data_IF_676234769194
#
_entry.id   IF_676234769194
#
_cell.length_a   1.000
_cell.length_b   1.000
_cell.length_c   1.000
_cell.angle_alpha   90.00
_cell.angle_beta   90.00
_cell.angle_gamma   90.00
#
_symmetry.space_group_name_H-M   'P 1'
#
loop_
_entity.id
_entity.type
_entity.pdbx_description
1 polymer ?
#
# COMPACT_ATOMS: atom_id res chain seq x y z
N UNK A 1 -25.01 9.29 12.11
CA UNK A 1 -23.62 8.93 12.71
C UNK A 1 -23.18 10.23 12.00
N UNK A 2 -22.45 11.80 12.49
CA UNK A 2 -21.43 12.90 12.24
C UNK A 2 -20.45 11.68 11.79
N UNK A 3 -19.68 11.86 10.15
CA UNK A 3 -18.38 11.61 9.66
C UNK A 3 -17.45 11.84 10.81
N UNK A 4 -16.54 11.03 11.44
CA UNK A 4 -15.50 11.95 12.15
C UNK A 4 -14.73 12.78 11.93
N UNK A 5 -14.23 14.06 11.97
CA UNK A 5 -13.29 14.82 11.38
C UNK A 5 -12.14 14.36 11.15
N UNK A 6 -12.00 14.15 9.78
CA UNK A 6 -10.33 13.12 9.58
C UNK A 6 -9.46 14.57 9.05
N UNK A 7 -8.67 14.77 9.78
CA UNK A 7 -7.75 16.01 9.65
C UNK A 7 -6.16 15.54 9.54
N UNK A 8 -5.72 14.08 9.81
CA UNK A 8 -4.17 13.33 9.77
C UNK A 8 -4.13 12.08 9.32
N UNK A 9 -4.24 11.51 7.79
CA UNK A 9 -4.32 10.15 7.45
C UNK A 9 -3.03 9.51 7.52
N UNK A 10 -2.59 8.43 7.78
CA UNK A 10 -1.72 7.41 7.33
C UNK A 10 -1.67 6.67 6.09
N UNK A 11 -1.27 6.98 4.96
CA UNK A 11 -1.52 5.90 3.85
C UNK A 11 -0.04 5.07 3.39
N UNK A 12 -0.73 3.98 3.25
CA UNK A 12 0.15 2.57 3.16
C UNK A 12 0.45 2.73 1.17
N UNK A 13 1.63 3.18 1.29
CA UNK A 13 2.31 3.84 0.49
C UNK A 13 3.79 2.64 -0.35
N UNK A 14 2.95 2.39 -1.99
CA UNK A 14 4.30 1.60 -2.72
C UNK A 14 4.27 2.69 -3.73
N UNK A 15 3.84 3.59 -4.04
CA UNK A 15 4.66 4.26 -5.67
C UNK A 15 4.22 3.68 -6.71
N UNK A 16 3.05 2.51 -6.26
CA UNK A 16 2.44 2.61 -7.82
C UNK A 16 1.20 3.54 -8.08
N UNK A 17 0.59 3.01 -8.93
CA UNK A 17 -0.61 4.01 -9.77
C UNK A 17 -1.87 4.01 -8.78
N UNK A 18 -2.29 2.64 -8.00
CA UNK A 18 -3.05 2.32 -7.49
C UNK A 18 -3.11 3.61 -6.14
N UNK A 19 -1.74 3.39 -4.92
CA UNK A 19 -1.77 4.25 -4.06
C UNK A 19 -1.52 5.72 -4.24
N UNK A 20 -0.87 5.88 -5.26
CA UNK A 20 -0.11 7.17 -5.50
C UNK A 20 -1.97 8.19 -6.04
N UNK A 21 -2.86 7.72 -6.85
CA UNK A 21 -4.26 8.33 -6.95
C UNK A 21 -4.94 8.60 -5.73
N UNK A 22 -5.01 8.00 -4.42
CA UNK A 22 -5.25 7.80 -3.15
C UNK A 22 -5.17 9.20 -2.60
N UNK A 23 -4.14 9.89 -2.74
CA UNK A 23 -3.31 11.13 -2.27
C UNK A 23 -4.29 12.43 -2.54
N UNK A 24 -4.61 12.29 -3.93
CA UNK A 24 -5.50 13.37 -4.28
C UNK A 24 -6.84 12.91 -3.86
N UNK A 25 -7.54 12.09 -4.38
CA UNK A 25 -8.49 11.60 -3.53
C UNK A 25 -9.28 11.65 -2.07
N UNK A 26 -8.35 11.56 -1.54
CA UNK A 26 -8.36 12.12 -0.05
C UNK A 26 -8.86 13.24 0.53
N UNK A 27 -7.43 14.21 -0.53
CA UNK A 27 -7.89 15.75 -0.01
C UNK A 27 -8.92 16.10 -0.61
N UNK A 28 -9.52 15.48 -1.92
CA UNK A 28 -10.88 16.05 -2.44
C UNK A 28 -11.93 15.53 -1.33
N UNK A 29 -12.17 14.16 -0.98
CA UNK A 29 -13.16 13.56 0.19
C UNK A 29 -13.03 13.55 1.34
N UNK A 30 -12.44 14.17 2.12
CA UNK A 30 -12.06 14.18 3.08
C UNK A 30 -11.27 15.50 4.18
N UNK A 31 -11.48 16.79 2.81
CA UNK A 31 -11.52 17.90 3.18
C UNK A 31 -9.76 18.52 3.55
N UNK A 32 -9.14 18.24 2.34
CA UNK A 32 -8.04 18.44 2.61
C UNK A 32 -7.16 18.05 3.63
N UNK A 33 -7.36 16.50 4.47
CA UNK A 33 -6.39 16.62 5.49
C UNK A 33 -4.69 16.25 5.40
N UNK A 34 -3.41 16.58 6.32
CA UNK A 34 -2.46 15.62 6.16
C UNK A 34 -2.27 14.37 5.70
N UNK A 35 -1.46 14.15 4.71
CA UNK A 35 -1.38 12.79 4.31
C UNK A 35 0.07 12.71 4.54
N UNK A 36 0.17 11.17 5.72
CA UNK A 36 1.66 10.78 5.39
C UNK A 36 1.98 9.47 5.06
N UNK A 37 2.93 9.72 4.23
CA UNK A 37 2.51 8.39 3.27
C UNK A 37 3.88 7.12 3.92
N UNK A 38 3.71 6.04 3.96
CA UNK A 38 4.53 4.92 4.88
C UNK A 38 4.43 3.53 3.92
N UNK A 39 6.04 3.63 3.39
CA UNK A 39 6.41 2.38 2.71
C UNK A 39 7.19 1.74 3.89
N UNK A 40 7.21 0.27 3.61
CA UNK A 40 7.98 -0.81 4.00
C UNK A 40 9.06 -1.73 3.25
N UNK A 41 10.29 -1.43 3.66
CA UNK A 41 11.40 -2.22 3.35
C UNK A 41 11.19 -3.46 4.18
N UNK A 42 10.40 -4.76 2.89
CA UNK A 42 11.18 -6.30 3.29
C UNK A 42 11.48 -7.03 2.77
N UNK A 43 12.84 -6.34 1.50
CA UNK A 43 13.81 -6.80 0.88
C UNK A 43 13.26 -6.61 -0.15
N UNK A 44 12.67 -5.54 -0.88
CA UNK A 44 12.44 -5.20 -2.47
C UNK A 44 13.42 -4.71 -2.96
N UNK A 45 14.47 -4.27 -2.14
CA UNK A 45 15.85 -3.72 -2.97
C UNK A 45 15.51 -1.84 -3.77
N UNK A 46 15.73 -2.04 -4.98
CA UNK A 46 15.20 -0.68 -5.42
C UNK A 46 14.38 -0.24 -5.96
N UNK A 47 13.04 -0.84 -5.40
CA UNK A 47 11.66 -0.41 -5.74
C UNK A 47 11.55 1.01 -4.36
N UNK A 48 12.06 0.98 -3.77
CA UNK A 48 11.78 2.56 -3.43
C UNK A 48 12.55 3.21 -3.63
N UNK A 49 13.41 3.57 -4.61
CA UNK A 49 14.45 4.66 -5.04
C UNK A 49 13.23 5.60 -5.33
N UNK A 50 13.55 6.86 -5.33
CA UNK A 50 12.70 8.26 -5.89
C UNK A 50 11.31 8.27 -4.98
N UNK A 51 10.77 7.30 -4.48
CA UNK A 51 9.58 6.98 -3.28
C UNK A 51 9.24 8.64 -3.06
N UNK A 52 10.17 8.95 -1.76
CA UNK A 52 9.67 10.20 -1.21
C UNK A 52 9.36 11.66 -2.22
N UNK A 53 10.18 12.07 -3.53
CA UNK A 53 10.25 13.19 -4.62
C UNK A 53 8.58 12.32 -5.04
N UNK A 54 8.60 11.55 -5.27
CA UNK A 54 7.14 11.27 -5.82
C UNK A 54 5.78 11.31 -5.04
N UNK A 55 6.45 10.72 -3.78
CA UNK A 55 5.07 11.17 -2.89
C UNK A 55 4.61 12.63 -2.56
N UNK A 56 5.66 13.56 -2.24
CA UNK A 56 5.44 14.94 -1.84
C UNK A 56 5.39 15.88 -3.37
N UNK A 57 5.55 14.90 -4.48
CA UNK A 57 4.95 15.68 -5.69
C UNK A 57 3.57 15.29 -6.06
N UNK A 58 2.95 13.99 -5.77
CA UNK A 58 1.69 13.87 -5.37
C UNK A 58 0.61 14.42 -4.62
N UNK A 59 1.43 15.18 -3.29
CA UNK A 59 0.56 16.01 -2.24
C UNK A 59 0.89 15.70 -1.05
N UNK A 60 1.48 14.44 -0.99
CA UNK A 60 1.75 14.04 0.68
C UNK A 60 2.54 14.83 1.54
N UNK A 61 2.55 15.28 2.25
CA UNK A 61 3.35 15.61 3.44
C UNK A 61 4.35 15.72 3.76
N UNK A 62 4.63 13.88 4.14
CA UNK A 62 5.52 13.61 4.53
C UNK A 62 6.13 11.76 4.12
N UNK A 63 6.88 11.36 3.65
CA UNK A 63 6.97 9.78 3.66
C UNK A 63 7.64 9.31 5.10
N UNK A 64 7.49 7.90 5.29
CA UNK A 64 8.44 7.03 5.88
C UNK A 64 8.85 5.93 5.15
N UNK A 65 10.09 5.60 5.01
CA UNK A 65 10.79 4.59 4.33
C UNK A 65 10.84 3.78 5.63
N UNK A 66 10.33 2.60 6.42
CA UNK A 66 10.74 2.17 7.48
C UNK A 66 11.60 0.20 6.94
N UNK A 67 12.71 0.32 7.11
CA UNK A 67 13.15 -0.71 7.10
C UNK A 67 12.77 -1.61 7.99
N UNK A 68 11.96 -3.11 7.97
CA UNK A 68 11.28 -3.84 8.12
C UNK A 68 11.73 -5.72 7.69
N UNK A 69 13.38 -5.28 6.96
CA UNK A 69 13.80 -6.67 6.81
C UNK A 69 14.32 -7.06 7.75
N UNK A 70 14.90 -7.23 9.29
CA UNK A 70 15.22 -7.64 10.59
C UNK A 70 14.12 -8.14 10.74
N UNK A 71 12.64 -7.84 11.19
CA UNK A 71 11.42 -7.64 11.87
C UNK A 71 10.28 -8.87 11.09
N UNK A 72 11.05 -8.80 9.30
CA UNK A 72 10.54 -10.13 8.63
C UNK A 72 11.27 -11.24 8.83
N UNK A 73 12.19 -10.85 8.81
CA UNK A 73 13.29 -12.48 8.50
C UNK A 73 12.93 -13.32 10.17
N UNK A 74 13.30 -12.48 11.42
CA UNK A 74 13.59 -12.77 12.91
C UNK A 74 12.13 -13.19 13.36
N UNK A 75 10.83 -12.29 13.10
CA UNK A 75 9.79 -12.58 13.58
C UNK A 75 8.68 -13.38 12.59
N UNK A 76 9.34 -13.56 11.65
CA UNK A 76 7.79 -14.41 10.29
C UNK A 76 8.64 -15.49 9.64
N UNK A 77 9.97 -15.10 9.10
CA UNK A 77 10.32 -16.29 7.98
C UNK A 77 11.42 -17.20 8.89
N UNK A 78 11.97 -17.06 9.84
CA UNK A 78 12.66 -17.94 10.65
C UNK A 78 11.34 -19.00 11.22
N UNK A 79 10.42 -18.56 12.43
CA UNK A 79 9.30 -19.31 12.61
C UNK A 79 8.75 -19.57 11.79
N UNK A 80 8.51 -19.39 10.50
CA UNK A 80 7.34 -20.10 9.66
C UNK A 80 8.17 -21.56 9.07
N UNK A 81 9.48 -21.23 8.67
CA UNK A 81 10.19 -22.70 7.86
C UNK A 81 10.67 -23.29 9.42
N UNK A 82 10.68 -22.65 10.70
CA UNK A 82 10.79 -23.88 11.82
C UNK A 82 9.33 -25.15 12.31
N UNK A 83 8.38 -24.12 11.78
CA UNK A 83 6.85 -24.65 11.05
C UNK A 83 6.63 -25.54 10.48
N UNK A 84 7.41 -25.59 9.17
CA UNK A 84 7.22 -25.78 8.10
C UNK A 84 6.16 -25.33 7.40
N UNK A 85 5.47 -24.09 7.93
CA UNK A 85 4.40 -23.45 6.85
C UNK A 85 4.51 -23.33 5.18
N UNK A 86 3.43 -23.92 5.02
CA UNK A 86 3.15 -24.10 3.50
C UNK A 86 1.67 -23.91 3.17
N UNK A 87 1.30 -23.18 1.90
CA UNK A 87 0.09 -23.28 1.75
C UNK A 87 0.14 -23.89 0.06
N UNK A 88 -0.07 -25.34 -0.31
CA UNK A 88 0.19 -25.51 -1.58
C UNK A 88 1.62 -25.46 -2.50
N UNK A 89 1.67 -24.70 -3.48
CA UNK A 89 2.95 -24.44 -4.07
C UNK A 89 2.76 -22.72 -3.82
N UNK A 90 1.85 -21.57 -3.13
CA UNK A 90 1.73 -20.30 -2.46
C UNK A 90 2.96 -19.90 -1.74
N UNK A 91 3.76 -18.94 -2.59
CA UNK A 91 4.95 -18.34 -2.01
C UNK A 91 4.20 -17.37 -1.12
N UNK A 92 4.08 -17.91 0.15
CA UNK A 92 3.80 -17.25 1.78
C UNK A 92 4.26 -15.81 1.92
N UNK A 93 5.24 -15.09 0.96
CA UNK A 93 6.04 -13.89 1.37
C UNK A 93 4.73 -12.52 1.77
N UNK A 94 4.08 -12.56 0.82
CA UNK A 94 3.21 -11.65 0.60
C UNK A 94 1.28 -11.72 1.69
N UNK A 95 1.77 -12.65 1.99
CA UNK A 95 1.10 -13.00 3.22
C UNK A 95 1.57 -12.76 4.85
N UNK A 96 2.75 -13.09 5.00
CA UNK A 96 3.80 -12.81 6.12
C UNK A 96 3.87 -10.91 5.95
N UNK A 97 4.41 -10.24 4.52
CA UNK A 97 5.23 -8.68 5.14
C UNK A 97 3.70 -8.12 5.23
N UNK A 98 2.14 -8.12 4.54
CA UNK A 98 1.19 -7.42 4.95
C UNK A 98 1.23 -6.78 6.58
N UNK A 99 0.73 -8.16 7.45
CA UNK A 99 0.88 -7.85 8.30
C UNK A 99 1.64 -6.84 9.69
N UNK A 100 3.12 -7.04 9.07
CA UNK A 100 4.14 -6.37 9.70
C UNK A 100 4.33 -5.14 8.97
N UNK A 101 3.75 -4.72 8.05
CA UNK A 101 3.71 -3.29 7.29
C UNK A 101 2.36 -2.64 8.01
N UNK A 102 1.19 -3.60 8.32
CA UNK A 102 -0.13 -2.87 8.76
C UNK A 102 0.43 -2.31 10.65
N UNK A 103 1.39 -3.11 11.13
CA UNK A 103 1.94 -3.13 12.35
C UNK A 103 2.66 -1.68 12.45
N UNK A 104 3.55 -1.82 11.66
CA UNK A 104 4.20 -0.44 11.28
C UNK A 104 3.44 0.84 11.25
N UNK A 105 2.76 0.79 10.04
CA UNK A 105 1.62 1.73 9.82
C UNK A 105 0.45 2.26 11.24
N UNK A 106 0.29 1.49 12.10
CA UNK A 106 -0.50 1.61 13.41
C UNK A 106 0.59 2.57 14.45
N UNK A 107 2.22 1.88 14.36
CA UNK A 107 2.76 2.53 15.40
C UNK A 107 3.20 4.17 14.54
N UNK A 108 3.45 4.10 13.75
CA UNK A 108 3.34 5.64 12.86
C UNK A 108 2.19 6.90 12.73
N UNK A 109 0.91 5.96 12.63
CA UNK A 109 -0.28 6.49 13.10
C UNK A 109 -0.31 6.83 14.59
N UNK A 110 -0.02 6.28 15.69
CA UNK A 110 -0.15 6.59 17.09
C UNK A 110 0.91 7.84 17.26
N UNK A 111 1.98 7.62 16.93
CA UNK A 111 3.04 8.85 17.27
C UNK A 111 2.77 9.78 16.47
N UNK A 112 2.23 9.99 15.01
CA UNK A 112 1.79 11.20 14.31
C UNK A 112 0.48 11.70 14.54
N UNK A 113 -0.38 10.78 15.50
CA UNK A 113 -1.67 11.73 16.34
C UNK A 113 -2.45 11.25 14.97
N UNK A 114 -2.39 10.33 13.79
CA UNK A 114 -3.34 10.56 12.99
C UNK A 114 -5.09 9.83 13.23
N UNK A 115 -5.63 10.36 12.52
CA UNK A 115 -7.13 10.01 12.93
C UNK A 115 -7.31 8.82 11.90
N UNK A 116 -7.11 8.62 11.26
CA UNK A 116 -7.20 7.34 9.93
C UNK A 116 -5.92 6.32 9.14
N UNK A 117 -6.14 5.20 9.18
CA UNK A 117 -4.76 4.71 7.99
C UNK A 117 -5.70 4.55 6.87
N UNK A 118 -5.13 4.77 5.93
CA UNK A 118 -5.70 4.13 4.38
C UNK A 118 -5.22 3.37 3.59
N UNK A 119 -5.26 2.25 2.99
CA UNK A 119 -4.83 1.48 1.79
C UNK A 119 -5.40 0.92 0.60
N UNK A 120 -4.12 1.21 -0.60
CA UNK A 120 -4.87 0.69 -1.48
C UNK A 120 -5.36 -0.61 -1.87
N UNK A 121 -5.50 -1.85 -1.26
CA UNK A 121 -6.18 -3.13 -1.49
C UNK A 121 -7.34 -3.25 -2.17
N UNK A 122 -7.48 -4.16 -3.37
CA UNK A 122 -8.77 -3.92 -3.95
C UNK A 122 -9.47 -4.72 -2.83
N UNK A 123 -10.80 -4.36 -3.02
CA UNK A 123 -12.48 -5.55 -2.55
C UNK A 123 -12.03 -6.36 -2.23
N UNK A 124 -11.63 -6.87 -3.38
CA UNK A 124 -11.66 -8.12 -3.89
C UNK A 124 -10.38 -9.20 -3.28
N UNK A 125 -9.06 -8.76 -2.80
CA UNK A 125 -8.23 -9.94 -2.57
C UNK A 125 -8.00 -9.92 -1.56
N UNK A 126 -7.03 -10.78 -0.62
CA UNK A 126 -6.87 -11.40 0.59
C UNK A 126 -6.08 -10.53 1.02
N UNK A 127 -5.67 -8.93 0.81
CA UNK A 127 -4.54 -7.88 0.94
C UNK A 127 -4.91 -7.24 2.08
N UNK A 128 -6.30 -6.69 1.94
CA UNK A 128 -7.27 -6.22 2.19
C UNK A 128 -7.20 -6.65 3.66
N UNK A 129 -7.84 -7.68 3.66
CA UNK A 129 -8.13 -8.37 5.25
C UNK A 129 -7.00 -8.32 6.11
N UNK A 130 -5.35 -8.95 5.59
CA UNK A 130 -4.71 -8.67 6.30
C UNK A 130 -4.10 -7.49 6.77
N UNK A 131 -4.36 -6.60 5.83
CA UNK A 131 -4.15 -4.87 6.50
C UNK A 131 -5.12 -4.92 7.77
N UNK A 132 -6.32 -4.84 7.38
CA UNK A 132 -7.37 -4.54 8.34
C UNK A 132 -7.69 -5.46 9.06
N UNK A 133 -7.00 -6.67 9.45
CA UNK A 133 -7.40 -7.13 10.54
C UNK A 133 -6.21 -6.96 11.71
N UNK A 134 -4.86 -7.04 11.04
CA UNK A 134 -3.47 -6.33 11.81
C UNK A 134 -4.10 -4.54 12.36
N UNK A 135 -4.50 -3.84 11.19
CA UNK A 135 -4.67 -2.51 12.03
C UNK A 135 -5.43 -3.05 12.65
N UNK A 136 -6.70 -3.53 12.84
CA UNK A 136 -8.19 -3.70 14.30
C UNK A 136 -7.23 -4.18 15.38
N UNK A 137 -6.24 -5.45 15.03
CA UNK A 137 -5.26 -6.19 16.07
C UNK A 137 -4.82 -5.04 16.90
N UNK A 138 -4.11 -3.95 16.32
CA UNK A 138 -3.33 -3.13 17.47
C UNK A 138 -3.58 -1.90 17.40
N UNK A 139 -4.77 -1.49 16.73
CA UNK A 139 -5.41 -0.27 17.24
C UNK A 139 -7.24 -0.04 16.71
N UNK A 140 -7.77 -0.78 17.30
CA UNK A 140 -8.98 -1.28 17.19
C UNK A 140 -9.77 -0.12 17.43
N UNK A 141 -9.61 0.52 17.37
CA UNK A 141 -10.57 2.52 17.55
C UNK A 141 -10.35 3.03 16.02
N UNK A 142 -8.86 2.70 15.16
CA UNK A 142 -8.34 3.28 14.17
C UNK A 142 -9.60 3.43 13.01
N UNK A 143 -9.64 4.44 12.55
CA UNK A 143 -10.28 4.51 11.27
C UNK A 143 -9.47 3.82 10.15
N UNK A 144 -10.30 3.13 9.55
CA UNK A 144 -10.00 2.60 8.36
C UNK A 144 -10.31 3.45 6.85
N UNK A 145 -9.72 3.47 6.07
CA UNK A 145 -10.20 4.57 4.77
C UNK A 145 -9.59 3.09 4.07
N UNK A 146 -10.58 2.65 2.58
CA UNK A 146 -10.26 1.56 2.15
C UNK A 146 -10.96 2.26 0.44
N UNK A 147 -10.38 3.30 -0.09
CA UNK A 147 -11.08 3.87 -1.22
C UNK A 147 -11.76 3.10 -2.62
N UNK A 148 -10.88 2.03 -2.86
CA UNK A 148 -11.08 0.91 -3.63
C UNK A 148 -13.07 0.02 -3.25
N UNK A 149 -13.79 0.63 -2.10
CA UNK A 149 -14.92 0.42 -1.53
C UNK A 149 -15.74 1.71 -1.79
N UNK A 150 -15.04 2.74 -2.19
CA UNK A 150 -15.70 4.39 -2.05
C UNK A 150 -15.78 4.89 -2.90
N UNK A 151 -14.74 4.69 -4.01
CA UNK A 151 -14.46 5.65 -5.27
C UNK A 151 -15.38 4.80 -6.56
N UNK A 152 -15.74 5.93 -7.52
CA UNK A 152 -16.40 4.92 -8.82
C UNK A 152 -15.19 4.90 -9.55
N UNK A 153 -13.99 4.61 -9.32
CA UNK A 153 -12.90 4.12 -10.64
C UNK A 153 -13.35 2.55 -10.77
N UNK A 154 -13.80 2.63 -11.71
CA UNK A 154 -13.84 0.98 -12.03
C UNK A 154 -12.81 0.08 -12.78
N UNK A 155 -11.56 0.66 -13.58
CA UNK A 155 -10.31 -0.23 -14.13
C UNK A 155 -9.65 0.65 -14.02
N UNK A 156 -8.39 0.24 -14.74
CA UNK A 156 -6.56 0.88 -15.02
C UNK A 156 -7.32 2.39 -15.81
N UNK A 157 -7.66 1.91 -16.95
CA UNK A 157 -8.00 3.12 -17.55
C UNK A 157 -8.71 4.43 -17.27
N UNK A 158 -9.46 4.31 -16.17
CA UNK A 158 -10.39 5.81 -15.07
C UNK A 158 -9.14 5.82 -14.49
N UNK A 159 -8.51 5.19 -13.82
CA UNK A 159 -6.96 5.46 -12.91
C UNK A 159 -6.04 6.41 -13.50
N UNK A 160 -5.65 6.24 -14.63
CA UNK A 160 -5.00 6.65 -15.53
C UNK A 160 -5.57 7.92 -15.40
N UNK A 161 -6.43 8.13 -16.09
CA UNK A 161 -7.41 9.18 -16.18
C UNK A 161 -7.26 10.37 -15.27
N UNK A 162 -7.42 9.65 -14.02
CA UNK A 162 -7.99 10.77 -12.56
C UNK A 162 -6.66 10.87 -12.47
N UNK A 163 -5.16 10.20 -12.52
CA UNK A 163 -3.78 10.52 -12.00
C UNK A 163 -3.18 11.25 -13.38
N UNK A 164 -3.67 11.28 -14.50
CA UNK A 164 -3.33 12.64 -15.37
C UNK A 164 -4.12 13.68 -15.26
N UNK A 165 -5.48 14.07 -14.59
CA UNK A 165 -6.03 14.86 -13.81
C UNK A 165 -5.39 15.68 -12.81
N UNK A 166 -5.05 15.35 -12.28
CA UNK A 166 -4.40 15.47 -11.02
C UNK A 166 -2.64 15.64 -10.73
N UNK A 167 -2.23 15.98 -12.07
CA UNK A 167 -0.94 15.71 -12.64
C UNK A 167 -0.01 14.76 -11.96
N UNK A 168 -0.80 13.64 -11.12
CA UNK A 168 0.37 12.66 -10.39
C UNK A 168 1.43 11.89 -11.17
N UNK A 169 2.45 11.95 -10.65
CA UNK A 169 3.79 11.72 -11.27
C UNK A 169 3.92 9.60 -11.79
N UNK A 170 3.53 9.47 -13.37
CA UNK A 170 3.25 8.26 -13.70
C UNK A 170 4.31 7.84 -14.21
N UNK A 171 5.11 6.68 -13.66
CA UNK A 171 6.56 5.95 -14.32
C UNK A 171 5.62 5.40 -15.87
N UNK A 172 4.49 5.03 -16.12
CA UNK A 172 4.02 4.41 -17.26
C UNK A 172 3.03 5.22 -18.38
N UNK A 173 3.62 5.16 -19.12
CA UNK A 173 3.11 6.16 -20.06
C UNK A 173 1.66 4.85 -20.72
N UNK A 174 0.18 5.74 -21.65
CA UNK A 174 -0.45 4.95 -22.03
C UNK A 174 0.42 3.90 -23.19
N UNK A 175 0.71 4.33 -23.95
CA UNK A 175 1.85 3.24 -24.86
C UNK A 175 2.18 2.11 -24.41
N UNK A 176 3.19 2.14 -23.02
CA UNK A 176 3.94 0.94 -22.56
C UNK A 176 2.75 0.05 -22.03
N UNK A 177 1.55 0.44 -21.61
CA UNK A 177 0.40 0.00 -21.06
C UNK A 177 -0.15 -1.08 -22.21
N UNK A 178 -0.30 -0.32 -23.63
CA UNK A 178 -1.02 -0.89 -24.69
C UNK A 178 -0.33 -2.01 -25.01
N UNK A 179 1.15 -1.85 -25.08
CA UNK A 179 2.08 -2.99 -25.08
C UNK A 179 1.79 -3.83 -24.76
N UNK A 180 2.04 -4.40 -23.00
CA UNK A 180 1.99 -5.28 -22.14
C UNK A 180 0.77 -5.92 -22.16
N UNK A 181 -0.46 -5.75 -22.69
CA UNK A 181 -1.54 -6.35 -22.88
C UNK A 181 -1.56 -8.03 -23.20
N UNK A 182 -0.72 -8.25 -24.13
CA UNK A 182 -0.16 -9.34 -25.10
C UNK A 182 0.64 -10.08 -23.99
N UNK A 183 1.47 -9.81 -22.64
CA UNK A 183 1.96 -10.35 -22.02
C UNK A 183 1.79 -10.86 -20.01
N UNK A 184 1.00 -9.92 -20.23
CA UNK A 184 0.07 -10.03 -18.30
C UNK A 184 -0.99 -10.45 -18.27
N UNK A 185 -1.28 -11.27 -18.32
CA UNK A 185 -2.84 -11.85 -17.15
C UNK A 185 -2.23 -11.92 -15.89
N UNK A 186 -1.47 -11.10 -15.43
CA UNK A 186 -0.94 -11.45 -14.05
C UNK A 186 -1.53 -10.50 -12.76
N UNK A 187 -2.04 -10.84 -12.09
CA UNK A 187 -2.72 -9.81 -11.26
C UNK A 187 -1.97 -8.07 -10.40
N UNK A 188 -2.59 -7.46 -10.49
CA UNK A 188 -1.77 -6.01 -9.91
C UNK A 188 -1.27 -6.16 -8.50
N UNK A 189 -2.37 -7.06 -7.62
CA UNK A 189 -1.66 -7.18 -5.98
C UNK A 189 -0.42 -8.26 -6.10
N UNK A 190 0.32 -8.48 -7.24
CA UNK A 190 1.37 -9.68 -7.14
C UNK A 190 2.72 -8.59 -7.92
N UNK A 191 2.90 -7.42 -7.72
CA UNK A 191 3.74 -6.51 -8.42
C UNK A 191 4.74 -6.31 -7.22
N UNK A 192 4.26 -6.37 -6.00
CA UNK A 192 5.16 -5.97 -4.57
C UNK A 192 5.74 -6.89 -3.70
N UNK A 193 5.57 -8.26 -4.36
CA UNK A 193 6.51 -9.26 -3.88
C UNK A 193 6.81 -10.78 -5.18
N UNK A 194 6.44 -9.98 -6.26
CA UNK A 194 6.83 -11.25 -7.18
C UNK A 194 8.18 -11.22 -8.08
N UNK A 195 9.11 -10.81 -6.92
CA UNK A 195 10.92 -10.04 -7.31
C UNK A 195 11.59 -10.43 -6.15
N UNK A 196 11.05 -11.43 -5.31
CA UNK A 196 12.36 -12.07 -4.70
C UNK A 196 12.90 -12.90 -5.38
N UNK A 197 14.51 -12.81 -5.13
CA UNK A 197 15.07 -13.99 -6.10
C UNK A 197 15.13 -15.46 -5.87
N UNK A 198 14.34 -16.21 -6.63
CA UNK A 198 14.58 -17.61 -6.18
C UNK A 198 16.26 -17.73 -6.21
N UNK A 199 16.25 -17.36 -5.11
CA UNK A 199 18.15 -17.76 -4.83
C UNK A 199 17.93 -19.61 -4.09
N UNK A 200 18.38 -20.01 -4.79
CA UNK A 200 18.77 -21.88 -4.81
C UNK A 200 18.46 -22.74 -2.95
#
# INVERSE_FOLDING_TARGET
>A
MAKKEIKKVVLAYSGGLDTSIIIPWLKENYNDPEIISVSGDVGQGTELDGLEEKAIKTGASKLYVEDLTDEMVDDVIIPSMMMGAKYEDYLLGTAFARPIIAKRLVEIAKAEGADAIAHGCTGKGNDQVRFELAIKRFAPEMTIIAPWREWDIKGRDEEIDYAEAHNVPLKISREIFRGDRKSTRLNSSHEFVSRMPSSA
#
